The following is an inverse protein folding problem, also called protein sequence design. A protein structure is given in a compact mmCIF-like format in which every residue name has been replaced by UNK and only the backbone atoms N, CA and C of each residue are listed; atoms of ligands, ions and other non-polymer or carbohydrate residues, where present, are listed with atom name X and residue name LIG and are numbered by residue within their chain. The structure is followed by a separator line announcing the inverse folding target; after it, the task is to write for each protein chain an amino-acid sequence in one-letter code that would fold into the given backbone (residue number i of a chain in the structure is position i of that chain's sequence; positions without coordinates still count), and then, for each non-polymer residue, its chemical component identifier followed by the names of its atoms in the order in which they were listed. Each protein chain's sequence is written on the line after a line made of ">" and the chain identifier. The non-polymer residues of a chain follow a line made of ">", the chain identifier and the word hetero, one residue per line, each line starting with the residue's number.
data_IF_631397337710
#
_entry.id   IF_631397337710
#
_cell.length_a   1.000
_cell.length_b   1.000
_cell.length_c   1.000
_cell.angle_alpha   90.00
_cell.angle_beta   90.00
_cell.angle_gamma   90.00
#
_symmetry.space_group_name_H-M   'P 1'
#
loop_
_entity.id
_entity.type
_entity.pdbx_description
1 polymer ?
#
# COMPACT_ATOMS: atom_id res chain seq x y z
N UNK A 1 0.19 44.37 -49.48
CA UNK A 1 0.02 44.17 -47.99
C UNK A 1 -1.45 43.48 -48.42
N UNK A 2 -2.07 42.99 -49.38
CA UNK A 2 -3.64 42.21 -49.55
C UNK A 2 -3.63 40.77 -48.77
N UNK A 3 -2.06 40.07 -49.75
CA UNK A 3 -2.19 38.82 -49.26
C UNK A 3 -1.56 38.34 -47.72
N UNK A 4 -1.30 38.81 -46.57
CA UNK A 4 -1.01 38.35 -45.26
C UNK A 4 -2.10 38.63 -44.82
N UNK A 5 -3.13 39.64 -44.59
CA UNK A 5 -4.07 39.52 -43.88
C UNK A 5 -5.39 38.22 -44.23
N UNK A 6 -5.73 37.60 -45.33
CA UNK A 6 -6.06 36.10 -46.14
C UNK A 6 -5.31 34.86 -45.44
N UNK A 7 -3.69 35.07 -45.46
CA UNK A 7 -2.97 34.03 -44.58
C UNK A 7 -3.59 33.95 -43.56
N UNK A 8 -3.40 34.99 -42.50
CA UNK A 8 -3.76 34.91 -41.07
C UNK A 8 -5.29 34.65 -41.18
N UNK A 9 -6.43 34.66 -41.87
CA UNK A 9 -7.39 34.25 -41.74
C UNK A 9 -7.43 32.81 -41.51
N UNK A 10 -6.80 32.14 -42.25
CA UNK A 10 -7.09 30.77 -42.53
C UNK A 10 -6.27 30.27 -41.96
N UNK A 11 -5.16 30.64 -40.93
CA UNK A 11 -4.40 29.78 -40.24
C UNK A 11 -5.39 29.73 -38.56
N UNK A 12 -6.51 30.99 -38.69
CA UNK A 12 -7.38 31.27 -37.40
C UNK A 12 -8.13 30.27 -37.10
N UNK A 13 -9.02 30.17 -38.43
CA UNK A 13 -10.28 29.04 -38.75
C UNK A 13 -9.37 27.61 -38.76
N UNK A 14 -8.16 27.49 -39.23
CA UNK A 14 -7.81 26.61 -39.26
C UNK A 14 -7.70 25.60 -37.48
N UNK A 15 -6.91 26.65 -37.32
CA UNK A 15 -6.49 26.42 -35.52
C UNK A 15 -8.16 26.39 -34.70
N UNK A 16 -8.68 26.77 -35.45
CA UNK A 16 -10.30 27.29 -34.41
C UNK A 16 -10.83 25.56 -34.81
N UNK A 17 -11.07 25.27 -35.91
CA UNK A 17 -11.48 23.64 -36.29
C UNK A 17 -10.65 22.50 -35.56
N UNK A 18 -9.25 22.07 -35.30
CA UNK A 18 -8.48 21.52 -34.54
C UNK A 18 -9.09 21.17 -33.45
N UNK A 19 -9.16 22.69 -32.55
CA UNK A 19 -9.36 22.49 -31.40
C UNK A 19 -10.88 21.97 -31.08
N UNK A 20 -11.86 21.69 -31.92
CA UNK A 20 -13.07 20.97 -31.69
C UNK A 20 -13.13 19.48 -32.09
N UNK A 21 -12.07 19.03 -31.95
CA UNK A 21 -11.66 17.38 -32.22
C UNK A 21 -10.83 16.83 -31.24
N UNK A 22 -10.80 17.14 -29.76
CA UNK A 22 -10.35 17.17 -28.55
C UNK A 22 -11.13 15.72 -28.16
N UNK A 23 -10.45 14.46 -28.16
CA UNK A 23 -11.14 13.67 -27.44
C UNK A 23 -11.96 13.39 -26.22
N UNK A 24 -13.07 13.39 -26.05
CA UNK A 24 -13.37 13.45 -24.78
C UNK A 24 -12.60 12.14 -23.92
N UNK A 25 -11.35 13.04 -23.46
CA UNK A 25 -10.62 11.95 -22.64
C UNK A 25 -11.30 10.95 -21.57
N UNK A 26 -11.20 10.02 -21.92
CA UNK A 26 -12.21 8.84 -20.83
C UNK A 26 -11.50 9.23 -19.75
N UNK A 27 -12.21 9.94 -18.83
CA UNK A 27 -11.71 9.83 -17.22
C UNK A 27 -10.93 8.70 -16.81
N UNK A 28 -10.05 9.09 -16.40
CA UNK A 28 -9.31 7.85 -15.58
C UNK A 28 -10.29 7.40 -14.68
N UNK A 29 -10.21 5.79 -14.80
CA UNK A 29 -11.53 5.51 -13.49
C UNK A 29 -11.18 6.14 -12.13
N UNK A 30 -11.83 6.74 -11.29
CA UNK A 30 -11.65 7.42 -10.31
C UNK A 30 -10.81 6.17 -9.28
N UNK A 31 -9.55 6.43 -8.93
CA UNK A 31 -8.81 6.16 -8.05
C UNK A 31 -9.55 5.71 -6.47
N UNK A 32 -9.57 4.08 -6.28
CA UNK A 32 -10.49 3.84 -5.22
C UNK A 32 -9.26 3.82 -4.43
N UNK A 33 -9.86 4.63 -3.11
CA UNK A 33 -9.37 5.09 -1.72
C UNK A 33 -9.14 4.17 -1.26
N UNK A 34 -7.31 3.88 -0.73
CA UNK A 34 -6.88 3.56 -0.02
C UNK A 34 -7.47 3.62 1.32
N UNK A 35 -8.23 2.70 2.54
CA UNK A 35 -8.40 2.54 3.61
C UNK A 35 -7.84 2.24 4.77
N UNK A 36 -6.36 1.69 4.44
CA UNK A 36 -5.38 1.79 5.63
C UNK A 36 -4.52 2.62 5.78
N UNK A 37 -4.48 2.97 6.71
CA UNK A 37 -3.28 3.77 7.17
C UNK A 37 -2.29 3.35 7.07
N UNK A 38 -0.76 4.13 6.80
CA UNK A 38 0.78 3.40 7.04
C UNK A 38 0.27 2.00 5.63
N UNK A 39 0.06 2.07 4.70
CA UNK A 39 -0.49 0.88 4.06
C UNK A 39 1.07 0.07 3.23
N UNK A 40 1.89 0.78 3.25
CA UNK A 40 3.33 0.63 3.10
C UNK A 40 4.11 0.44 3.92
N UNK A 41 3.88 0.57 5.16
CA UNK A 41 4.95 0.43 6.68
C UNK A 41 5.83 1.27 7.01
N UNK A 42 6.13 2.23 6.24
CA UNK A 42 6.89 3.61 6.44
C UNK A 42 7.00 4.01 7.53
N UNK A 43 8.05 4.79 8.41
CA UNK A 43 8.04 5.76 9.57
C UNK A 43 6.92 6.66 9.94
N UNK A 44 6.34 6.65 11.09
CA UNK A 44 6.84 6.12 11.83
C UNK A 44 6.31 4.72 12.72
N UNK A 45 7.19 4.14 13.36
CA UNK A 45 6.60 2.79 14.41
C UNK A 45 6.40 3.30 15.66
N UNK A 46 5.82 2.91 16.31
CA UNK A 46 5.06 2.79 17.87
C UNK A 46 6.16 2.10 18.66
N UNK A 47 5.96 2.25 19.99
CA UNK A 47 6.72 2.12 21.12
C UNK A 47 6.99 0.48 21.03
N UNK A 48 6.05 -0.22 20.70
CA UNK A 48 5.62 -1.95 20.70
C UNK A 48 6.32 -2.01 19.35
N UNK A 49 6.64 -1.53 18.00
CA UNK A 49 7.66 -2.13 17.33
C UNK A 49 6.62 -2.25 15.62
N UNK A 50 5.21 -1.90 16.22
CA UNK A 50 4.43 -2.02 14.56
C UNK A 50 4.73 -0.62 14.07
N UNK A 51 4.35 -0.69 12.77
CA UNK A 51 4.27 0.45 12.26
C UNK A 51 2.87 1.23 12.41
N UNK A 52 3.43 2.42 12.69
CA UNK A 52 2.18 3.24 13.29
C UNK A 52 1.25 3.48 12.80
N UNK A 53 -0.30 3.49 13.38
CA UNK A 53 -1.67 3.05 12.60
C UNK A 53 -2.10 1.66 12.71
N UNK A 54 -0.99 0.45 12.97
CA UNK A 54 -1.41 -0.86 12.68
C UNK A 54 -1.26 -1.56 14.51
N UNK A 55 -1.91 -2.74 14.88
CA UNK A 55 -1.87 -3.14 16.03
C UNK A 55 -1.54 -4.33 15.42
N UNK A 56 -0.90 -4.93 16.99
CA UNK A 56 -0.04 -6.32 16.78
C UNK A 56 -1.28 -7.53 16.91
N UNK A 57 -0.94 -8.23 16.34
CA UNK A 57 -1.81 -10.06 16.40
C UNK A 57 -1.00 -11.17 16.45
N UNK A 58 -1.19 -11.54 17.44
CA UNK A 58 -0.40 -12.92 17.71
C UNK A 58 -1.32 -14.03 17.94
N UNK A 59 -0.77 -15.48 18.20
CA UNK A 59 -1.57 -16.62 19.37
C UNK A 59 0.11 -16.86 19.80
N UNK A 60 0.17 -17.22 21.31
CA UNK A 60 0.36 -17.83 22.04
C UNK A 60 -0.08 -19.26 22.31
N UNK A 61 0.70 -20.40 22.71
CA UNK A 61 1.14 -21.39 23.19
C UNK A 61 1.31 -21.19 24.83
N UNK A 62 1.59 -22.32 25.49
CA UNK A 62 1.28 -21.79 26.59
C UNK A 62 3.04 -22.60 26.91
N UNK A 63 3.64 -22.17 27.59
CA UNK A 63 4.94 -21.74 27.58
C UNK A 63 6.12 -23.03 28.26
N UNK A 64 4.87 -24.43 28.86
CA UNK A 64 5.32 -25.30 29.07
C UNK A 64 5.86 -26.60 27.60
N UNK A 65 4.96 -25.55 26.71
CA UNK A 65 5.33 -25.97 24.84
C UNK A 65 6.91 -25.50 24.44
N UNK A 66 7.24 -24.66 25.30
CA UNK A 66 8.63 -23.69 24.10
C UNK A 66 9.79 -24.96 24.65
N UNK A 67 10.22 -25.96 25.50
CA UNK A 67 10.79 -26.34 25.15
C UNK A 67 11.59 -27.49 24.47
N UNK A 68 10.53 -27.68 23.50
CA UNK A 68 10.30 -28.72 22.46
C UNK A 68 9.82 -28.10 21.19
N UNK A 69 10.78 -28.32 20.19
CA UNK A 69 10.00 -27.66 18.90
C UNK A 69 9.42 -28.44 17.94
N UNK A 70 9.69 -30.37 18.28
CA UNK A 70 8.28 -30.67 17.86
C UNK A 70 6.68 -31.18 18.11
N UNK A 71 6.54 -30.14 19.02
CA UNK A 71 5.07 -29.49 20.06
C UNK A 71 4.07 -29.06 18.97
N UNK A 72 4.73 -28.44 18.04
CA UNK A 72 4.42 -27.62 16.96
C UNK A 72 3.70 -26.24 17.65
N UNK A 73 4.28 -25.81 18.76
CA UNK A 73 3.74 -24.26 19.46
C UNK A 73 4.14 -23.52 18.68
N UNK A 74 3.93 -22.53 19.35
CA UNK A 74 3.49 -20.78 18.81
C UNK A 74 4.34 -19.97 20.05
N UNK A 75 5.33 -19.21 19.97
CA UNK A 75 5.81 -18.03 20.83
C UNK A 75 5.61 -17.02 20.01
N UNK A 76 5.09 -15.91 20.98
CA UNK A 76 5.18 -14.75 20.33
C UNK A 76 6.18 -13.96 20.10
N UNK A 77 6.24 -13.36 18.62
CA UNK A 77 7.24 -12.85 17.97
C UNK A 77 7.58 -11.67 18.73
N UNK A 78 8.95 -10.74 17.74
CA UNK A 78 8.76 -9.53 17.74
C UNK A 78 8.65 -8.75 16.76
N UNK A 79 8.14 -7.35 17.02
CA UNK A 79 7.15 -6.64 15.88
C UNK A 79 8.93 -5.42 15.85
N UNK A 80 9.83 -4.97 14.46
CA UNK A 80 10.52 -4.41 14.59
C UNK A 80 10.61 -3.35 13.18
N UNK A 81 10.96 -2.50 12.81
CA UNK A 81 11.53 -1.66 11.59
C UNK A 81 12.27 -2.86 10.75
N UNK A 82 11.81 -2.99 9.50
CA UNK A 82 12.70 -3.37 8.60
C UNK A 82 13.49 -2.50 7.64
N UNK A 83 14.97 -2.51 7.45
CA UNK A 83 15.55 -1.23 6.93
C UNK A 83 16.41 -1.58 5.52
N UNK A 84 16.54 -3.51 5.81
CA UNK A 84 17.49 -4.22 4.49
C UNK A 84 16.67 -4.10 3.56
N UNK A 85 17.33 -3.26 2.26
CA UNK A 85 16.72 -3.30 1.14
C UNK A 85 16.66 -4.25 0.70
N UNK A 86 17.01 -5.36 0.32
CA UNK A 86 16.88 -6.64 -0.14
C UNK A 86 15.47 -7.50 0.43
N UNK A 87 14.92 -6.83 1.21
CA UNK A 87 13.30 -7.25 2.26
C UNK A 87 12.61 -6.51 1.89
N UNK A 88 12.69 -5.16 1.44
CA UNK A 88 11.81 -3.88 0.97
C UNK A 88 11.62 -3.76 0.07
N UNK A 89 10.29 -3.74 -0.25
CA UNK A 89 9.39 -3.81 -1.72
C UNK A 89 9.43 -2.51 -2.59
N UNK A 90 9.25 -1.38 -1.44
CA UNK A 90 9.53 0.27 -2.09
C UNK A 90 9.35 0.91 -0.59
N UNK A 91 9.89 2.26 -0.48
CA UNK A 91 10.22 3.06 0.05
C UNK A 91 11.49 2.86 1.02
N UNK A 92 11.47 3.34 2.13
CA UNK A 92 12.21 2.65 3.11
C UNK A 92 12.72 2.44 4.30
N UNK A 93 11.10 1.59 4.37
CA UNK A 93 11.32 0.62 5.51
C UNK A 93 9.50 -0.15 5.30
N UNK A 94 9.83 -1.49 6.32
CA UNK A 94 9.24 -1.94 6.02
C UNK A 94 8.21 -2.92 7.63
N UNK A 95 7.58 -3.56 7.93
CA UNK A 95 7.49 -4.20 9.00
C UNK A 95 7.94 -5.53 8.76
N UNK A 96 8.57 -5.83 9.85
CA UNK A 96 9.46 -7.06 10.16
C UNK A 96 8.86 -7.14 11.55
N UNK A 97 8.31 -9.18 11.42
CA UNK A 97 7.46 -9.56 12.03
C UNK A 97 8.42 -10.99 12.49
N UNK A 98 8.65 -11.50 13.78
CA UNK A 98 9.71 -12.77 13.52
C UNK A 98 10.48 -12.89 14.72
N UNK A 99 10.55 -14.54 14.79
CA UNK A 99 11.23 -14.94 15.73
C UNK A 99 12.32 -15.54 15.00
N UNK A 100 14.01 -15.54 15.33
CA UNK A 100 15.01 -16.49 14.69
C UNK A 100 14.86 -18.31 14.85
N UNK A 101 14.46 -18.58 16.06
CA UNK A 101 14.30 -20.12 16.31
C UNK A 101 12.99 -20.49 16.69
N UNK A 102 12.13 -19.66 17.08
CA UNK A 102 10.93 -20.42 17.84
C UNK A 102 9.59 -20.21 16.97
N UNK A 103 8.86 -21.18 16.46
CA UNK A 103 7.85 -21.01 15.94
C UNK A 103 6.83 -19.98 16.24
N UNK A 104 5.79 -19.18 15.35
CA UNK A 104 5.00 -18.21 15.49
C UNK A 104 3.95 -18.15 14.49
N UNK A 105 2.63 -17.27 15.16
CA UNK A 105 1.73 -17.31 14.24
C UNK A 105 1.22 -15.63 14.80
N UNK A 106 1.87 -14.31 14.28
CA UNK A 106 1.57 -13.32 14.70
C UNK A 106 1.41 -12.22 13.03
N UNK A 107 1.25 -11.24 13.26
CA UNK A 107 1.25 -10.10 12.18
C UNK A 107 0.51 -8.83 11.88
N UNK A 108 0.48 -7.65 11.86
CA UNK A 108 -0.10 -6.43 12.23
C UNK A 108 -1.32 -6.61 11.58
N UNK A 109 -2.26 -5.73 11.94
CA UNK A 109 -3.94 -5.70 11.68
C UNK A 109 -4.13 -4.13 11.95
N UNK A 110 -5.48 -3.73 10.73
CA UNK A 110 -6.08 -2.35 11.50
C UNK A 110 -7.26 -2.47 11.49
N UNK A 111 -8.43 -1.90 12.25
CA UNK A 111 -9.81 -2.10 12.40
C UNK A 111 -10.23 -0.86 11.26
N UNK A 112 -10.97 -1.44 10.14
CA UNK A 112 -11.32 0.01 9.28
C UNK A 112 -12.72 -0.26 9.42
N UNK A 113 -13.09 0.98 9.45
CA UNK A 113 -14.86 1.54 9.00
C UNK A 113 -15.09 1.48 7.81
N UNK A 114 -16.12 0.82 7.31
CA UNK A 114 -16.37 0.62 6.40
C UNK A 114 -17.77 0.53 5.89
N UNK A 115 -18.44 1.64 5.29
CA UNK A 115 -20.23 0.86 4.79
C UNK A 115 -20.56 -0.16 3.99
N UNK A 116 -21.41 -0.60 4.66
CA UNK A 116 -21.81 -1.77 4.47
C UNK A 116 -22.27 -2.25 3.17
N UNK A 117 -22.94 -1.29 2.39
CA UNK A 117 -23.33 -1.76 1.25
C UNK A 117 -21.76 -1.69 -0.41
N UNK A 118 -20.64 -1.19 0.58
CA UNK A 118 -19.39 -1.46 -0.31
C UNK A 118 -18.58 -2.30 -0.52
N UNK A 119 -18.40 -2.45 -1.85
CA UNK A 119 -17.71 -4.04 -2.05
C UNK A 119 -15.91 -3.61 -1.72
N UNK A 120 -15.16 -4.36 -0.95
CA UNK A 120 -14.12 -4.17 -0.83
C UNK A 120 -13.13 -4.99 -1.01
N UNK A 121 -11.95 -4.71 -1.65
CA UNK A 121 -11.04 -5.62 -2.34
C UNK A 121 -9.24 -5.25 -1.28
N UNK A 122 -9.03 -7.30 -0.68
CA UNK A 122 -8.12 -7.32 -0.22
C UNK A 122 -6.68 -6.86 -0.87
N UNK A 123 -5.65 -6.25 -1.38
CA UNK A 123 -5.30 -6.39 -2.26
C UNK A 123 -3.67 -6.35 -1.86
N UNK A 124 -2.32 -7.43 -1.20
CA UNK A 124 -1.33 -6.75 -1.11
C UNK A 124 -0.19 -7.48 -1.59
N UNK A 125 0.85 -6.92 -2.08
CA UNK A 125 2.32 -7.07 -2.57
C UNK A 125 2.83 -8.30 -2.69
N UNK A 126 2.88 -9.40 -3.07
CA UNK A 126 3.87 -10.93 -2.39
C UNK A 126 5.08 -10.01 -3.57
N UNK A 127 6.19 -10.45 -2.07
CA UNK A 127 7.66 -10.85 -2.83
C UNK A 127 7.41 -11.47 -3.50
N UNK A 128 8.15 -11.25 -4.95
CA UNK A 128 8.55 -12.59 -5.73
C UNK A 128 10.05 -12.99 -6.25
#
# INVERSE_FOLDING_TARGET
>A
MKNIAWKFLFITVLTLVIFSYAPSGQAAPAQQANLLNNADFEWPYDSDGSASGWGRWFRNSSEDMFDDCTKGYRKRPNWSQETNPALIKSGGSSQHVGNMWDTWSAGVQQNVAVNPTYYLRAAMNRHS
#
